data_IF_467315819495
#
_entry.id   IF_467315819495
#
_cell.length_a   1.000
_cell.length_b   1.000
_cell.length_c   1.000
_cell.angle_alpha   90.00
_cell.angle_beta   90.00
_cell.angle_gamma   90.00
#
_symmetry.space_group_name_H-M   'P 1'
#
loop_
_entity.id
_entity.type
_entity.pdbx_description
1 polymer ?
#
# COMPACT_ATOMS: atom_id res chain seq x y z
N UNK A 1 -8.02 -24.78 -17.03
CA UNK A 1 -7.98 -23.37 -17.42
C UNK A 1 -8.55 -22.63 -16.89
N UNK A 2 -7.87 -21.66 -16.04
CA UNK A 2 -8.01 -20.75 -15.26
C UNK A 2 -8.99 -19.97 -15.03
N UNK A 3 -10.72 -19.80 -14.69
CA UNK A 3 -11.64 -18.77 -14.30
C UNK A 3 -10.92 -17.35 -14.34
N UNK A 4 -11.65 -16.72 -15.55
CA UNK A 4 -11.19 -15.20 -15.41
C UNK A 4 -12.46 -14.68 -15.27
N UNK A 5 -12.28 -13.05 -14.49
CA UNK A 5 -13.26 -11.94 -14.64
C UNK A 5 -12.70 -11.54 -15.87
N UNK A 6 -14.23 -10.98 -16.55
CA UNK A 6 -14.07 -9.65 -17.91
C UNK A 6 -13.18 -9.03 -17.92
N UNK A 7 -13.11 -8.14 -17.13
CA UNK A 7 -11.61 -6.91 -17.22
C UNK A 7 -10.30 -7.97 -17.66
N UNK A 8 -9.77 -9.22 -16.69
CA UNK A 8 -8.71 -9.99 -16.79
C UNK A 8 -8.79 -10.48 -18.11
N UNK A 9 -9.89 -11.08 -18.93
CA UNK A 9 -9.90 -11.79 -19.91
C UNK A 9 -9.89 -10.47 -20.88
N UNK A 10 -10.17 -9.29 -21.18
CA UNK A 10 -9.75 -8.57 -21.92
C UNK A 10 -8.45 -7.68 -21.96
N UNK A 11 -7.85 -8.02 -20.40
CA UNK A 11 -6.62 -6.95 -20.21
C UNK A 11 -5.75 -8.32 -21.32
N UNK A 12 -5.51 -10.15 -20.85
CA UNK A 12 -4.90 -10.94 -21.39
C UNK A 12 -4.69 -10.55 -23.17
N UNK A 13 -6.21 -10.20 -23.86
CA UNK A 13 -6.16 -10.22 -25.16
C UNK A 13 -5.98 -8.79 -25.49
N UNK A 14 -5.48 -7.85 -24.87
CA UNK A 14 -5.04 -6.35 -26.08
C UNK A 14 -3.76 -6.82 -26.53
N UNK A 15 -4.08 -6.33 -27.64
CA UNK A 15 -2.59 -6.17 -28.26
C UNK A 15 -1.62 -5.71 -28.29
N UNK A 16 -1.64 -4.90 -27.60
CA UNK A 16 -0.52 -3.38 -27.40
C UNK A 16 0.56 -4.00 -26.94
N UNK A 17 1.64 -3.01 -27.29
CA UNK A 17 2.88 -3.89 -27.15
C UNK A 17 3.07 -3.35 -24.63
N UNK A 18 2.51 -2.12 -24.96
CA UNK A 18 2.23 -1.96 -23.38
C UNK A 18 1.17 -1.91 -23.43
N UNK A 19 0.42 -2.87 -22.19
CA UNK A 19 -0.69 -3.19 -21.27
C UNK A 19 -0.98 -2.49 -19.71
N UNK A 20 -1.82 -2.33 -19.60
CA UNK A 20 -1.95 -1.64 -18.16
C UNK A 20 -3.37 -2.25 -17.82
N UNK A 21 -3.25 -2.54 -16.71
CA UNK A 21 -4.64 -3.16 -16.15
C UNK A 21 -4.61 -2.32 -14.17
N UNK A 22 -5.64 -1.33 -14.35
CA UNK A 22 -5.69 -0.26 -13.77
C UNK A 22 -7.19 -0.89 -12.77
N UNK A 23 -6.81 -1.15 -11.64
CA UNK A 23 -7.41 -2.02 -11.06
C UNK A 23 -7.79 -1.43 -9.48
N UNK A 24 -9.30 -1.70 -8.23
CA UNK A 24 -9.57 -1.35 -7.62
C UNK A 24 -8.26 -2.64 -6.58
N UNK A 25 -8.75 -2.22 -5.04
CA UNK A 25 -8.00 -3.46 -4.15
C UNK A 25 -8.84 -4.33 -4.31
N UNK A 26 -8.24 -5.39 -4.64
CA UNK A 26 -8.78 -6.96 -4.71
C UNK A 26 -9.38 -7.36 -6.23
N UNK A 27 -9.34 -6.03 -6.93
CA UNK A 27 -9.74 -6.48 -8.71
C UNK A 27 -9.05 -7.58 -9.26
N UNK A 28 -8.19 -8.34 -8.53
CA UNK A 28 -7.32 -9.24 -9.09
C UNK A 28 -6.49 -8.93 -9.81
N UNK A 29 -5.86 -7.65 -10.09
CA UNK A 29 -4.62 -7.46 -10.94
C UNK A 29 -3.24 -7.86 -10.77
N UNK A 30 -3.01 -8.21 -9.63
CA UNK A 30 -1.39 -9.10 -9.67
C UNK A 30 -1.59 -10.47 -9.95
N UNK A 31 -2.80 -11.01 -9.48
CA UNK A 31 -3.26 -12.34 -10.49
C UNK A 31 -2.89 -12.64 -11.91
N UNK A 32 -3.59 -11.43 -12.15
CA UNK A 32 -3.90 -11.21 -13.82
C UNK A 32 -3.00 -11.01 -14.40
N UNK A 33 -1.66 -10.50 -13.85
CA UNK A 33 -0.36 -10.15 -14.82
C UNK A 33 0.74 -10.79 -14.18
N UNK A 34 0.74 -12.39 -13.42
CA UNK A 34 1.34 -13.19 -13.00
C UNK A 34 0.55 -14.37 -14.01
N UNK A 35 -0.69 -14.15 -14.49
CA UNK A 35 -1.25 -15.26 -15.37
C UNK A 35 -1.06 -14.39 -17.03
N UNK A 36 -0.21 -13.37 -16.99
CA UNK A 36 0.34 -13.01 -18.28
C UNK A 36 1.74 -13.64 -18.51
N UNK A 37 2.30 -13.64 -16.90
CA UNK A 37 3.87 -14.49 -16.90
C UNK A 37 3.72 -16.11 -17.52
N UNK A 38 2.35 -16.71 -17.05
CA UNK A 38 2.60 -18.03 -17.21
C UNK A 38 2.04 -18.34 -19.06
N UNK A 39 1.31 -17.09 -19.19
CA UNK A 39 0.87 -17.15 -20.72
C UNK A 39 2.25 -16.79 -21.71
N UNK A 40 3.01 -15.99 -21.39
CA UNK A 40 4.43 -15.73 -21.55
C UNK A 40 5.30 -17.34 -21.81
N UNK A 41 5.14 -17.84 -20.72
CA UNK A 41 6.04 -19.22 -20.53
C UNK A 41 5.43 -20.02 -21.29
N UNK A 42 4.08 -20.35 -21.65
CA UNK A 42 3.42 -21.18 -22.39
C UNK A 42 4.03 -20.70 -23.94
N UNK A 43 3.62 -19.73 -24.41
CA UNK A 43 3.67 -19.18 -25.75
C UNK A 43 5.14 -19.15 -26.14
N UNK A 44 5.88 -18.88 -25.39
CA UNK A 44 8.17 -18.87 -25.98
C UNK A 44 8.67 -19.26 -24.52
N UNK A 45 8.53 -20.25 -24.84
CA UNK A 45 9.71 -21.38 -23.75
C UNK A 45 11.31 -21.09 -23.80
N UNK A 46 11.53 -20.70 -22.39
CA UNK A 46 12.99 -20.38 -22.16
C UNK A 46 13.31 -19.30 -22.38
N UNK A 47 12.47 -18.57 -23.23
CA UNK A 47 12.53 -16.89 -23.40
C UNK A 47 12.05 -15.97 -21.62
N UNK A 48 12.93 -15.48 -20.99
CA UNK A 48 12.81 -15.00 -19.64
C UNK A 48 11.88 -13.94 -19.17
N UNK A 49 11.18 -13.24 -18.36
CA UNK A 49 10.22 -12.60 -18.25
C UNK A 49 10.87 -11.76 -17.55
N UNK A 50 10.40 -10.76 -16.88
CA UNK A 50 10.95 -9.84 -15.52
C UNK A 50 9.72 -9.57 -14.97
N UNK A 51 9.50 -9.71 -13.24
CA UNK A 51 8.71 -8.87 -12.46
C UNK A 51 9.76 -7.48 -11.68
N UNK A 52 8.71 -6.44 -12.02
CA UNK A 52 9.07 -5.26 -11.07
C UNK A 52 8.16 -4.55 -10.25
N UNK A 53 8.82 -4.47 -9.14
CA UNK A 53 7.65 -4.27 -7.78
C UNK A 53 8.41 -2.85 -7.41
N UNK A 54 7.60 -2.06 -6.43
CA UNK A 54 8.28 -1.39 -6.04
C UNK A 54 9.67 -1.27 -5.08
N UNK A 55 9.42 -2.10 -4.17
CA UNK A 55 10.13 -2.44 -3.40
C UNK A 55 10.41 -4.28 -3.30
N UNK A 56 11.78 -4.91 -2.39
CA UNK A 56 12.07 -6.33 -2.23
C UNK A 56 10.65 -6.79 -1.31
N UNK A 57 10.53 -6.82 -0.70
CA UNK A 57 9.61 -6.93 0.55
C UNK A 57 8.09 -7.18 0.22
N UNK A 58 7.82 -6.42 -1.34
CA UNK A 58 6.42 -6.88 -1.81
C UNK A 58 6.90 -7.65 -2.89
N UNK A 59 7.89 -7.94 -3.64
CA UNK A 59 8.19 -9.21 -4.57
C UNK A 59 7.99 -10.68 -3.22
N UNK A 60 8.51 -10.47 -2.35
CA UNK A 60 8.74 -11.96 -1.40
C UNK A 60 7.43 -12.15 -0.78
N UNK A 61 6.34 -11.57 -0.54
CA UNK A 61 5.32 -11.49 0.34
C UNK A 61 4.42 -11.11 -0.98
N UNK A 62 4.06 -11.15 -1.85
CA UNK A 62 3.10 -10.92 -3.15
C UNK A 62 3.28 -11.72 -4.10
N UNK A 63 4.15 -11.46 -4.84
CA UNK A 63 4.50 -12.27 -5.78
C UNK A 63 5.01 -13.36 -6.01
N UNK A 64 5.86 -14.39 -5.36
CA UNK A 64 6.06 -15.19 -4.74
C UNK A 64 5.01 -16.03 -4.46
N UNK A 65 4.03 -15.71 -3.65
CA UNK A 65 2.93 -16.53 -3.35
C UNK A 65 1.83 -16.48 -4.54
N UNK A 66 1.67 -15.52 -5.26
CA UNK A 66 0.84 -15.53 -6.12
C UNK A 66 1.27 -15.96 -7.32
N UNK A 67 2.61 -16.03 -7.87
CA UNK A 67 2.77 -16.86 -9.32
C UNK A 67 3.13 -18.50 -9.30
N UNK A 68 3.18 -18.81 -7.28
CA UNK A 68 3.19 -20.21 -6.87
C UNK A 68 1.49 -20.66 -6.90
N UNK A 69 1.17 -20.00 -6.56
CA UNK A 69 -0.60 -19.81 -6.91
C UNK A 69 -1.33 -20.23 -8.49
N UNK A 70 -0.85 -19.14 -9.34
CA UNK A 70 -1.53 -19.01 -10.23
C UNK A 70 -0.92 -19.96 -11.14
N UNK A 71 0.43 -20.15 -11.24
CA UNK A 71 0.82 -20.95 -12.24
C UNK A 71 0.68 -22.57 -11.73
N UNK A 72 0.44 -22.69 -10.98
CA UNK A 72 -0.58 -24.22 -10.68
C UNK A 72 -2.29 -24.13 -11.27
N UNK A 73 -2.67 -22.52 -11.74
CA UNK A 73 -4.34 -22.73 -11.84
C UNK A 73 -3.70 -22.88 -13.70
N UNK A 74 -2.48 -22.44 -14.42
CA UNK A 74 -2.13 -22.49 -15.50
C UNK A 74 -1.87 -23.59 -15.94
N UNK A 75 -1.22 -24.93 -15.09
CA UNK A 75 -1.01 -26.21 -15.31
C UNK A 75 0.62 -26.34 -15.55
N UNK A 76 1.49 -25.04 -15.01
CA UNK A 76 2.49 -25.03 -14.68
C UNK A 76 3.08 -24.94 -12.94
N UNK A 77 3.92 -25.18 -12.70
CA UNK A 77 5.08 -25.25 -11.25
C UNK A 77 6.18 -24.01 -11.22
N UNK A 78 5.85 -23.26 -10.35
CA UNK A 78 7.03 -22.14 -9.99
C UNK A 78 7.56 -22.67 -8.88
N UNK A 79 8.94 -22.58 -9.00
CA UNK A 79 10.13 -22.55 -8.04
C UNK A 79 11.16 -21.44 -8.03
N UNK A 80 10.41 -21.15 -6.47
CA UNK A 80 11.21 -19.61 -6.28
C UNK A 80 12.97 -19.93 -5.61
N UNK A 81 13.21 -19.60 -6.25
CA UNK A 81 15.06 -18.68 -5.90
C UNK A 81 14.73 -17.52 -5.07
N UNK A 82 14.80 -17.67 -3.95
CA UNK A 82 15.28 -15.96 -3.40
C UNK A 82 16.42 -16.15 -3.45
N UNK A 83 17.57 -16.31 -3.28
CA UNK A 83 18.98 -15.84 -3.36
C UNK A 83 19.19 -15.12 -4.47
N UNK A 84 18.72 -15.59 -5.80
CA UNK A 84 18.66 -14.82 -7.13
C UNK A 84 17.68 -13.97 -7.39
N UNK A 85 16.81 -14.05 -6.75
CA UNK A 85 15.75 -13.31 -7.10
C UNK A 85 14.68 -13.95 -8.65
N UNK A 86 14.41 -15.06 -8.49
CA UNK A 86 14.11 -15.38 -9.72
C UNK A 86 13.02 -16.29 -9.65
N UNK A 87 12.02 -16.89 -10.17
CA UNK A 87 10.95 -17.72 -9.93
C UNK A 87 11.55 -18.94 -11.55
N UNK A 88 11.42 -19.89 -11.19
CA UNK A 88 11.32 -20.50 -12.41
C UNK A 88 10.36 -21.33 -12.66
N UNK A 89 9.49 -21.46 -14.18
CA UNK A 89 8.55 -21.90 -14.10
C UNK A 89 8.81 -23.41 -15.18
N UNK A 90 7.66 -24.43 -14.80
CA UNK A 90 7.91 -25.49 -15.53
C UNK A 90 6.63 -26.68 -15.82
N UNK A 91 6.61 -26.92 -16.76
CA UNK A 91 5.30 -28.17 -17.45
C UNK A 91 5.53 -29.43 -16.88
N UNK A 92 5.16 -29.49 -15.95
CA UNK A 92 5.70 -31.20 -15.38
C UNK A 92 7.36 -31.38 -14.97
N UNK A 93 7.93 -31.92 -15.69
CA UNK A 93 9.32 -32.01 -15.60
C UNK A 93 10.24 -30.93 -16.69
N UNK A 94 9.26 -30.47 -17.43
CA UNK A 94 10.11 -29.19 -18.52
C UNK A 94 9.80 -28.27 -17.99
N UNK A 95 11.49 -27.25 -18.28
CA UNK A 95 12.09 -26.11 -17.76
C UNK A 95 11.06 -25.07 -19.03
N UNK A 96 10.15 -24.33 -18.52
CA UNK A 96 9.55 -23.31 -19.50
C UNK A 96 10.35 -22.02 -19.77
N UNK A 97 10.33 -21.69 -18.28
CA UNK A 97 11.22 -19.95 -18.33
C UNK A 97 11.51 -19.68 -16.68
N UNK A 98 12.61 -18.51 -17.12
CA UNK A 98 12.44 -17.31 -15.86
C UNK A 98 11.68 -16.56 -15.34
N UNK A 99 11.46 -16.34 -14.44
CA UNK A 99 11.05 -14.27 -14.37
C UNK A 99 11.91 -14.23 -13.05
N UNK A 100 12.70 -12.99 -13.38
CA UNK A 100 13.54 -12.68 -13.03
C UNK A 100 13.24 -11.20 -12.56
N UNK A 101 13.57 -11.46 -11.11
CA UNK A 101 12.67 -10.55 -9.76
C UNK A 101 13.59 -9.12 -9.65
N UNK A 102 13.38 -7.84 -9.76
CA UNK A 102 13.88 -6.54 -9.70
C UNK A 102 12.95 -5.38 -8.84
N UNK A 103 13.50 -4.85 -7.68
CA UNK A 103 13.36 -4.08 -6.90
C UNK A 103 13.01 -2.42 -7.74
N UNK A 104 11.79 -1.48 -8.24
CA UNK A 104 11.76 -0.40 -8.42
C UNK A 104 12.53 1.02 -7.51
N UNK A 105 12.58 0.43 -6.67
CA UNK A 105 12.85 1.59 -5.39
C UNK A 105 14.89 1.69 -5.76
N UNK A 106 15.85 1.29 -6.00
CA UNK A 106 16.88 1.00 -6.90
C UNK A 106 16.83 0.93 -8.50
N UNK A 107 16.67 1.94 -9.18
CA UNK A 107 16.39 1.51 -10.34
C UNK A 107 17.78 1.30 -11.40
N UNK A 108 18.95 1.76 -10.48
CA UNK A 108 20.58 1.44 -11.23
C UNK A 108 20.39 -0.29 -10.83
N UNK A 109 19.82 -0.68 -10.15
CA UNK A 109 19.75 -2.12 -9.93
C UNK A 109 19.15 -3.08 -11.33
N UNK A 110 18.33 -2.67 -12.36
CA UNK A 110 17.59 -3.21 -13.63
C UNK A 110 18.67 -3.03 -14.57
N UNK A 111 19.96 -4.35 -14.47
CA UNK A 111 20.66 -4.22 -15.23
C UNK A 111 21.11 -5.50 -15.56
N UNK A 112 21.90 -5.79 -15.88
CA UNK A 112 22.73 -6.86 -16.93
C UNK A 112 21.98 -8.26 -17.22
N UNK A 113 20.75 -7.97 -17.68
CA UNK A 113 19.98 -9.08 -18.35
C UNK A 113 19.14 -8.96 -19.31
N UNK A 114 18.38 -9.65 -20.23
CA UNK A 114 17.33 -9.31 -20.90
C UNK A 114 16.03 -9.92 -21.30
N UNK A 115 15.01 -9.44 -21.08
CA UNK A 115 13.52 -10.05 -21.10
C UNK A 115 12.73 -10.24 -22.34
N UNK A 116 11.85 -10.77 -22.51
CA UNK A 116 10.48 -10.82 -23.70
C UNK A 116 9.87 -10.24 -23.42
N UNK A 117 9.27 -10.37 -21.55
CA UNK A 117 8.06 -9.87 -21.14
C UNK A 117 7.91 -9.34 -20.27
N UNK A 118 7.76 -8.26 -19.75
CA UNK A 118 8.26 -7.81 -18.46
C UNK A 118 6.47 -7.36 -17.66
N UNK A 119 6.44 -7.72 -16.39
CA UNK A 119 5.60 -7.30 -15.40
C UNK A 119 5.91 -6.55 -14.37
N UNK A 120 5.10 -4.85 -14.52
CA UNK A 120 5.84 -4.06 -13.71
C UNK A 120 4.46 -3.59 -12.82
N UNK A 121 4.39 -4.43 -11.48
CA UNK A 121 3.58 -4.02 -10.48
C UNK A 121 3.37 -3.02 -9.84
N UNK A 122 2.30 -2.32 -9.27
CA UNK A 122 1.97 -1.08 -8.27
C UNK A 122 3.21 0.26 -8.76
N UNK A 123 3.32 0.20 -9.86
CA UNK A 123 4.16 1.50 -10.20
C UNK A 123 3.61 3.37 -9.88
N UNK A 124 2.52 3.23 -9.91
CA UNK A 124 1.96 4.13 -9.26
C UNK A 124 2.44 4.54 -7.90
N UNK A 125 2.62 3.59 -7.12
CA UNK A 125 3.00 4.24 -5.17
C UNK A 125 4.46 4.48 -5.71
N UNK A 126 5.11 4.72 -6.20
CA UNK A 126 6.49 5.21 -6.57
C UNK A 126 6.31 6.93 -6.88
N UNK A 127 7.00 7.83 -6.35
CA UNK A 127 7.42 8.98 -7.24
C UNK A 127 7.40 9.10 -8.52
N UNK A 128 6.40 10.23 -9.67
CA UNK A 128 6.57 10.07 -10.59
C UNK A 128 7.81 10.40 -10.95
N UNK A 129 8.86 10.75 -11.11
CA UNK A 129 10.45 10.90 -11.29
C UNK A 129 10.86 9.57 -11.13
N UNK A 130 11.04 8.85 -10.06
CA UNK A 130 11.73 7.70 -10.27
C UNK A 130 10.84 6.44 -10.78
N UNK A 131 9.60 6.68 -10.90
CA UNK A 131 8.57 5.60 -11.89
C UNK A 131 8.97 5.67 -13.55
N UNK A 132 9.19 6.75 -14.26
CA UNK A 132 9.99 7.10 -15.56
C UNK A 132 11.38 6.66 -15.66
N UNK A 133 12.27 6.90 -13.95
CA UNK A 133 13.47 6.50 -14.20
C UNK A 133 13.70 4.57 -14.31
N UNK A 134 12.86 4.13 -13.47
CA UNK A 134 12.44 2.40 -13.91
C UNK A 134 11.81 1.92 -14.87
N UNK A 135 11.17 3.04 -15.84
CA UNK A 135 10.76 2.43 -17.19
C UNK A 135 11.32 2.45 -17.80
N UNK A 136 12.09 3.93 -17.96
CA UNK A 136 13.42 3.68 -19.25
C UNK A 136 14.32 2.29 -18.91
N UNK A 137 14.86 2.27 -17.46
CA UNK A 137 15.48 0.75 -17.56
C UNK A 137 14.52 -0.55 -18.05
N UNK A 138 13.85 -0.48 -17.81
CA UNK A 138 12.78 -1.83 -17.57
C UNK A 138 12.61 -2.05 -18.84
N UNK A 139 12.68 -1.07 -20.16
CA UNK A 139 12.59 -1.03 -21.52
C UNK A 139 13.27 -1.28 -22.03
N UNK A 140 14.80 -1.12 -21.90
CA UNK A 140 16.22 -1.05 -21.93
C UNK A 140 16.14 -2.68 -21.87
N UNK A 141 15.50 -3.77 -21.51
CA UNK A 141 15.57 -5.05 -21.22
C UNK A 141 15.17 -5.78 -22.11
N UNK A 142 14.03 -4.58 -22.59
CA UNK A 142 13.21 -5.54 -23.76
C UNK A 142 13.89 -6.09 -25.45
N UNK A 143 14.94 -7.06 -25.27
CA UNK A 143 15.36 -6.99 -26.49
C UNK A 143 16.08 -8.49 -26.68
N UNK A 144 15.09 -9.68 -26.37
CA UNK A 144 14.86 -10.47 -26.90
C UNK A 144 14.63 -10.56 -28.30
N UNK A 145 14.75 -11.15 -29.48
CA UNK A 145 14.55 -11.28 -30.67
C UNK A 145 14.01 -13.31 -30.65
N UNK A 146 12.94 -13.28 -30.93
CA UNK A 146 12.38 -14.60 -31.45
C UNK A 146 11.33 -14.21 -32.22
N UNK A 147 11.00 -15.32 -32.73
CA UNK A 147 9.80 -15.78 -34.10
C UNK A 147 8.60 -15.64 -33.39
N UNK A 148 7.80 -14.37 -33.88
CA UNK A 148 6.55 -14.26 -32.92
C UNK A 148 6.51 -13.29 -32.26
N UNK A 149 7.45 -13.26 -30.88
CA UNK A 149 7.76 -12.59 -29.73
C UNK A 149 7.46 -10.76 -30.06
N UNK A 150 6.46 -10.39 -29.61
CA UNK A 150 6.19 -9.25 -29.52
C UNK A 150 6.75 -8.24 -27.76
N UNK A 151 8.69 -8.22 -27.65
CA UNK A 151 8.70 -7.36 -26.51
C UNK A 151 7.69 -6.55 -25.81
N UNK A 152 7.54 -6.79 -24.73
CA UNK A 152 6.23 -6.00 -24.23
C UNK A 152 6.29 -5.74 -22.60
N UNK A 153 5.63 -4.74 -21.77
CA UNK A 153 5.85 -4.73 -20.69
C UNK A 153 4.45 -4.54 -20.46
N UNK A 154 3.50 -5.05 -19.34
CA UNK A 154 1.88 -5.68 -18.61
C UNK A 154 2.45 -4.41 -17.40
N UNK A 155 1.86 -3.79 -16.89
CA UNK A 155 1.39 -2.77 -15.65
C UNK A 155 0.04 -3.50 -15.15
N UNK A 156 0.47 -3.93 -13.97
CA UNK A 156 -0.76 -4.03 -13.03
C UNK A 156 -0.48 -2.85 -12.12
N UNK A 157 -1.76 -2.26 -11.24
CA UNK A 157 -1.62 -1.20 -10.44
C UNK A 157 -2.95 -0.29 -10.28
N UNK A 158 -3.03 0.00 -8.66
CA UNK A 158 -3.81 0.59 -8.24
C UNK A 158 -3.61 2.38 -8.84
N UNK A 159 -4.33 3.01 -9.15
CA UNK A 159 -4.74 3.99 -9.28
C UNK A 159 -3.82 5.32 -8.39
N UNK A 160 -2.55 5.85 -8.20
CA UNK A 160 -2.26 6.74 -7.57
C UNK A 160 -2.75 8.62 -7.67
N UNK A 161 -3.77 9.01 -8.22
CA UNK A 161 -4.51 10.21 -9.05
C UNK A 161 -3.71 10.22 -10.32
N UNK A 162 -3.57 11.32 -11.09
CA UNK A 162 -3.25 11.94 -12.09
C UNK A 162 -1.32 11.76 -12.16
N UNK A 163 -0.90 10.12 -11.43
CA UNK A 163 0.41 10.04 -11.80
C UNK A 163 0.85 9.45 -13.23
N UNK A 164 2.40 8.50 -12.85
CA UNK A 164 2.84 7.95 -13.99
C UNK A 164 1.77 7.19 -15.10
N UNK A 165 1.06 6.38 -14.44
CA UNK A 165 0.04 5.05 -15.02
C UNK A 165 -0.72 6.06 -15.93
N UNK A 166 -1.36 7.16 -15.27
CA UNK A 166 -2.33 8.20 -16.20
C UNK A 166 -1.43 8.80 -17.24
N UNK A 167 -0.38 9.11 -17.04
CA UNK A 167 0.36 10.13 -18.06
C UNK A 167 0.79 8.98 -18.96
N UNK A 168 1.40 7.88 -19.13
CA UNK A 168 1.36 7.40 -19.81
C UNK A 168 0.50 6.11 -20.64
N UNK A 169 -0.72 5.89 -20.20
CA UNK A 169 -1.68 4.83 -21.21
C UNK A 169 -3.00 5.58 -21.01
N UNK A 170 -3.31 7.45 -20.16
CA UNK A 170 -4.82 7.99 -20.80
C UNK A 170 -3.77 9.34 -21.32
N UNK A 171 -3.28 10.25 -21.01
CA UNK A 171 -2.85 11.25 -21.16
C UNK A 171 -1.95 11.51 -22.89
N UNK A 172 -0.75 10.55 -22.60
CA UNK A 172 -0.04 10.74 -23.81
C UNK A 172 -0.71 10.05 -25.18
N UNK A 173 -1.62 9.05 -24.64
CA UNK A 173 -2.01 8.03 -25.83
C UNK A 173 -3.37 8.94 -26.33
N UNK A 174 -4.01 9.73 -25.46
CA UNK A 174 -5.17 10.66 -25.98
C UNK A 174 -4.69 12.07 -26.38
N UNK A 175 -3.11 12.05 -26.71
CA UNK A 175 -2.81 13.21 -27.70
C UNK A 175 -1.89 12.79 -28.45
N UNK A 176 -1.60 11.50 -29.22
CA UNK A 176 -0.91 11.12 -30.11
C UNK A 176 -1.31 9.51 -30.46
N UNK A 177 -1.84 9.78 -31.53
CA UNK A 177 -2.30 8.41 -32.13
C UNK A 177 -1.39 7.19 -32.63
N UNK A 178 0.04 7.08 -33.11
CA UNK A 178 0.98 6.59 -32.67
C UNK A 178 1.21 6.05 -31.49
N UNK A 179 1.26 6.85 -30.40
CA UNK A 179 1.34 6.30 -29.48
C UNK A 179 0.04 5.32 -28.73
N UNK A 180 -1.43 5.54 -29.23
CA UNK A 180 -2.22 5.01 -29.03
C UNK A 180 -2.40 3.59 -29.57
N UNK A 181 -1.56 3.27 -30.36
CA UNK A 181 -1.38 1.98 -30.86
C UNK A 181 -0.45 0.89 -30.48
N UNK A 182 0.34 1.89 -29.67
CA UNK A 182 1.13 0.93 -28.45
C UNK A 182 1.11 0.78 -27.27
N UNK A 183 -0.19 1.65 -26.63
CA UNK A 183 -0.40 1.62 -25.16
C UNK A 183 -2.22 0.87 -25.03
N UNK A 184 -2.14 0.72 -24.29
CA UNK A 184 -3.45 -0.24 -24.13
C UNK A 184 -3.57 -0.19 -22.62
N UNK A 185 -4.98 -0.48 -22.00
CA UNK A 185 -5.45 -0.30 -20.76
C UNK A 185 -6.81 -0.29 -20.71
N UNK A 186 -6.79 -1.13 -19.23
CA UNK A 186 -8.15 -2.02 -18.73
C UNK A 186 -8.39 -1.42 -17.65
N UNK A 187 -9.74 -1.38 -17.37
CA UNK A 187 -9.63 -0.75 -16.24
C UNK A 187 -11.07 -1.82 -15.30
N UNK A 188 -10.30 -1.74 -13.89
CA UNK A 188 -11.60 -2.77 -13.02
C UNK A 188 -11.64 -2.44 -11.52
N UNK A 189 -12.78 -2.68 -11.08
CA UNK A 189 -13.41 -2.32 -10.27
C UNK A 189 -13.46 -3.50 -9.26
N UNK A 190 -13.31 -3.31 -7.73
CA UNK A 190 -13.02 -4.24 -6.70
C UNK A 190 -14.22 -5.21 -7.08
N UNK A 191 -15.34 -4.73 -7.27
CA UNK A 191 -16.99 -5.65 -8.00
C UNK A 191 -16.55 -6.64 -8.50
N UNK A 192 -15.85 -6.17 -9.97
CA UNK A 192 -15.52 -7.25 -10.63
C UNK A 192 -14.82 -8.83 -10.46
N UNK A 193 -14.29 -8.40 -8.92
CA UNK A 193 -14.09 -9.52 -8.64
C UNK A 193 -14.76 -10.24 -7.25
N UNK A 194 -15.69 -9.72 -6.98
CA UNK A 194 -16.62 -9.76 -5.63
C UNK A 194 -16.84 -10.95 -5.22
N UNK A 195 -17.30 -12.05 -6.73
CA UNK A 195 -17.01 -12.96 -6.25
C UNK A 195 -15.60 -14.33 -5.51
N UNK A 196 -14.64 -13.31 -5.65
CA UNK A 196 -13.41 -14.08 -5.10
C UNK A 196 -13.15 -13.44 -3.62
N UNK A 197 -13.99 -12.71 -3.00
CA UNK A 197 -13.89 -11.53 -2.10
C UNK A 197 -14.08 -12.11 -0.97
N UNK A 198 -14.47 -11.83 0.40
CA UNK A 198 -15.15 -11.89 1.24
C UNK A 198 -16.36 -11.04 1.28
N UNK A 199 -17.61 -11.46 2.28
CA UNK A 199 -19.29 -10.75 1.84
C UNK A 199 -18.47 -9.84 2.23
N UNK A 200 -18.07 -9.01 3.40
CA UNK A 200 -17.95 -7.70 3.85
C UNK A 200 -17.31 -6.86 3.65
N UNK A 201 -16.43 -7.66 2.51
CA UNK A 201 -14.72 -6.77 2.04
C UNK A 201 -14.78 -5.62 1.75
N UNK A 202 -16.40 -5.42 0.67
CA UNK A 202 -16.25 -4.17 0.28
C UNK A 202 -16.78 -2.84 1.02
N UNK A 203 -17.67 -3.56 2.13
CA UNK A 203 -18.19 -2.57 2.57
C UNK A 203 -16.95 -2.06 3.71
N UNK A 204 -16.31 -3.09 4.48
CA UNK A 204 -14.72 -2.75 5.07
C UNK A 204 -14.32 -1.62 4.29
N UNK A 205 -14.01 -1.61 3.01
CA UNK A 205 -13.45 -0.49 2.84
C UNK A 205 -14.09 1.02 2.25
N UNK A 206 -15.57 0.82 2.40
CA UNK A 206 -16.12 1.69 2.39
C UNK A 206 -15.88 2.69 3.67
N UNK A 207 -16.31 2.09 4.78
CA UNK A 207 -16.14 2.29 6.26
C UNK A 207 -15.09 2.81 6.44
N UNK A 208 -13.79 2.16 6.13
CA UNK A 208 -12.02 2.90 6.16
C UNK A 208 -11.98 3.84 5.57
N UNK A 209 -12.21 3.64 3.85
CA UNK A 209 -11.73 4.78 3.46
C UNK A 209 -12.14 6.16 3.52
N UNK A 210 -11.85 7.50 3.26
CA UNK A 210 -12.73 8.42 3.12
C UNK A 210 -13.22 8.50 1.44
N UNK A 211 -14.39 8.98 1.39
CA UNK A 211 -15.16 9.48 -0.14
C UNK A 211 -14.22 9.41 -1.25
N UNK A 212 -13.18 10.45 -1.46
CA UNK A 212 -12.26 10.99 -2.46
C UNK A 212 -11.69 9.42 -2.36
N UNK A 213 -11.61 8.94 -2.13
CA UNK A 213 -10.49 7.64 -2.02
C UNK A 213 -11.12 6.01 -3.03
N UNK A 214 -12.26 6.11 -2.76
CA UNK A 214 -13.59 5.09 -3.24
C UNK A 214 -13.24 4.96 -4.56
N UNK A 215 -13.49 6.36 -4.92
CA UNK A 215 -13.27 6.23 -6.47
C UNK A 215 -11.51 5.98 -7.65
N UNK A 216 -10.87 5.60 -6.84
CA UNK A 216 -9.91 5.00 -6.64
C UNK A 216 -9.73 3.79 -6.47
N UNK A 217 -9.64 3.44 -5.15
CA UNK A 217 -9.20 2.14 -4.59
C UNK A 217 -10.67 1.20 -4.67
N UNK A 218 -11.77 1.61 -4.90
CA UNK A 218 -12.65 0.82 -5.12
C UNK A 218 -13.30 0.79 -7.01
N UNK A 219 -13.29 1.74 -7.31
CA UNK A 219 -13.52 1.64 -9.05
C UNK A 219 -12.60 1.62 -9.70
N UNK A 220 -11.20 1.59 -9.23
CA UNK A 220 -10.17 1.83 -10.28
C UNK A 220 -9.97 2.79 -11.02
N UNK A 221 -10.62 4.17 -10.81
CA UNK A 221 -10.36 5.25 -11.37
C UNK A 221 -9.28 6.05 -11.25
N UNK A 222 -9.07 6.63 -12.31
CA UNK A 222 -7.69 7.81 -12.24
C UNK A 222 -9.19 9.14 -11.65
N UNK A 223 -8.67 9.32 -10.60
CA UNK A 223 -8.96 10.53 -9.87
C UNK A 223 -8.06 11.94 -9.49
N UNK A 224 -8.32 12.99 -9.15
CA UNK A 224 -7.46 13.90 -9.05
C UNK A 224 -7.54 13.72 -7.48
N UNK A 225 -6.14 13.15 -6.81
CA UNK A 225 -6.33 12.97 -5.27
C UNK A 225 -5.01 14.16 -4.27
N UNK A 226 -4.85 14.73 -5.31
CA UNK A 226 -3.26 16.10 -4.97
C UNK A 226 -4.23 17.14 -5.21
N UNK A 227 -4.92 18.13 -5.47
CA UNK A 227 -5.63 18.90 -5.76
C UNK A 227 -6.34 19.74 -4.57
N UNK A 228 -6.33 20.81 -4.48
CA UNK A 228 -7.30 21.62 -2.97
C UNK A 228 -6.56 21.38 -1.90
N UNK A 229 -7.99 20.80 -0.95
CA UNK A 229 -7.32 21.41 0.49
C UNK A 229 -6.74 19.57 0.83
N UNK A 230 -5.91 19.65 1.59
CA UNK A 230 -5.08 18.04 2.16
C UNK A 230 -6.42 17.22 3.11
N UNK A 231 -7.52 17.93 3.46
CA UNK A 231 -8.39 17.56 4.98
C UNK A 231 -9.62 17.90 4.26
N UNK A 232 -10.09 18.16 2.84
CA UNK A 232 -11.68 18.56 2.47
C UNK A 232 -12.63 18.13 2.75
N UNK A 233 -12.41 17.10 4.03
CA UNK A 233 -13.80 16.00 4.47
C UNK A 233 -13.77 17.06 5.84
N UNK A 234 -12.93 17.90 6.82
CA UNK A 234 -13.14 18.67 7.73
C UNK A 234 -13.98 19.89 7.53
N UNK A 235 -15.00 19.52 8.75
CA UNK A 235 -15.71 20.75 8.90
C UNK A 235 -16.30 20.68 10.49
N UNK A 236 -15.80 22.27 10.51
CA UNK A 236 -15.83 22.53 12.29
C UNK A 236 -16.97 22.79 13.28
N UNK A 237 -18.36 22.45 12.63
CA UNK A 237 -19.51 22.38 13.19
C UNK A 237 -19.31 20.77 13.05
N UNK A 238 -19.30 19.73 12.29
CA UNK A 238 -19.71 18.43 12.21
C UNK A 238 -18.47 17.82 12.84
N UNK A 239 -17.44 18.16 12.92
CA UNK A 239 -16.52 17.45 13.83
C UNK A 239 -16.15 18.39 15.24
N UNK A 240 -16.53 19.64 15.19
CA UNK A 240 -16.02 20.20 16.61
C UNK A 240 -16.52 19.62 17.67
N UNK A 241 -15.84 20.10 18.60
CA UNK A 241 -16.52 19.46 20.60
C UNK A 241 -16.12 20.41 21.07
N UNK A 242 -16.74 20.66 21.93
CA UNK A 242 -16.14 21.40 23.37
C UNK A 242 -15.95 20.58 24.27
N UNK A 243 -15.81 19.24 24.15
CA UNK A 243 -15.22 18.26 24.92
C UNK A 243 -13.84 18.49 25.91
N UNK A 244 -13.59 18.24 26.80
CA UNK A 244 -12.35 18.64 27.56
C UNK A 244 -11.55 17.04 28.14
N UNK A 245 -10.41 17.45 28.33
CA UNK A 245 -9.49 15.98 29.15
C UNK A 245 -10.15 15.83 30.76
N UNK A 246 -10.52 14.98 30.65
CA UNK A 246 -10.83 14.55 32.26
C UNK A 246 -9.88 13.31 33.17
N UNK A 247 -10.22 13.58 34.07
CA UNK A 247 -8.71 12.85 35.34
C UNK A 247 -8.72 11.52 34.54
N UNK A 248 -10.06 10.83 34.48
CA UNK A 248 -9.75 9.45 33.88
C UNK A 248 -9.92 8.88 32.45
N UNK A 249 -9.47 10.22 31.73
CA UNK A 249 -9.36 9.37 30.42
C UNK A 249 -7.51 9.14 30.03
N UNK A 250 -6.98 7.97 28.91
CA UNK A 250 -5.90 7.98 28.59
C UNK A 250 -5.27 8.80 27.94
N UNK A 251 -4.29 9.60 28.04
CA UNK A 251 -3.81 10.49 27.09
C UNK A 251 -3.08 9.80 25.93
N UNK A 252 -3.11 10.07 25.09
CA UNK A 252 -2.60 10.42 23.42
C UNK A 252 -2.06 11.11 23.04
N UNK A 253 -0.75 11.66 23.00
CA UNK A 253 -0.31 12.85 22.74
C UNK A 253 0.59 12.31 20.91
N UNK A 254 -0.33 12.63 20.28
CA UNK A 254 0.88 12.87 19.00
C UNK A 254 1.93 13.97 19.01
N UNK A 255 3.10 13.76 18.28
CA UNK A 255 4.34 14.54 18.40
C UNK A 255 5.09 14.95 17.09
N UNK A 256 5.34 15.91 16.59
CA UNK A 256 5.91 16.37 15.53
C UNK A 256 7.55 16.79 15.61
N UNK A 257 8.49 16.53 15.62
CA UNK A 257 9.83 17.37 16.02
C UNK A 257 10.44 17.80 14.85
N UNK A 258 9.88 19.53 15.33
CA UNK A 258 10.90 20.28 14.31
C UNK A 258 11.30 21.46 14.92
N UNK A 259 12.65 21.51 15.33
CA UNK A 259 13.84 22.23 15.82
C UNK A 259 12.95 23.92 15.97
N UNK A 260 12.84 25.04 17.27
CA UNK A 260 12.21 25.91 17.35
C UNK A 260 10.63 25.75 17.18
N UNK A 261 10.08 24.73 16.55
CA UNK A 261 8.80 24.52 16.24
C UNK A 261 7.84 23.41 16.67
N UNK A 262 8.19 22.73 17.85
CA UNK A 262 7.59 21.46 17.94
C UNK A 262 5.81 21.59 18.54
N UNK A 263 5.63 20.28 17.81
CA UNK A 263 4.01 20.50 18.14
C UNK A 263 3.58 19.29 18.44
N UNK A 264 3.01 19.37 19.47
CA UNK A 264 2.40 17.97 20.10
C UNK A 264 1.10 18.14 19.86
N UNK A 265 -0.15 17.54 19.96
CA UNK A 265 -1.63 17.46 20.04
C UNK A 265 -2.01 16.12 20.91
N UNK A 266 -2.75 16.37 22.18
CA UNK A 266 -3.15 15.93 23.56
C UNK A 266 -4.54 15.42 22.99
N UNK A 267 -4.59 14.48 22.39
CA UNK A 267 -5.98 13.75 22.72
C UNK A 267 -6.31 12.43 23.76
N UNK A 268 -7.82 11.70 23.47
CA UNK A 268 -8.20 10.97 24.17
C UNK A 268 -8.94 10.27 23.31
N UNK A 269 -8.99 8.79 23.74
CA UNK A 269 -9.93 7.83 22.87
C UNK A 269 -11.28 7.46 23.71
N UNK A 270 -12.83 7.59 23.14
CA UNK A 270 -13.35 7.62 24.05
C UNK A 270 -15.02 6.95 23.24
N UNK A 271 -15.29 5.84 23.52
CA UNK A 271 -15.92 4.60 22.82
C UNK A 271 -15.29 4.35 21.20
N UNK A 272 -13.84 4.36 21.23
CA UNK A 272 -13.57 3.83 20.15
C UNK A 272 -13.24 5.40 18.97
N UNK A 273 -13.62 6.40 19.74
CA UNK A 273 -13.41 7.81 18.68
C UNK A 273 -12.43 8.62 19.24
N UNK A 274 -11.31 9.07 18.32
CA UNK A 274 -10.30 9.94 18.80
C UNK A 274 -10.94 11.40 19.07
N UNK A 275 -10.37 11.71 20.20
CA UNK A 275 -10.81 13.69 20.74
C UNK A 275 -9.44 14.61 20.61
N UNK A 276 -9.05 15.02 19.60
CA UNK A 276 -8.14 16.11 19.68
C UNK A 276 -8.66 17.35 20.52
N UNK A 277 -7.92 17.68 21.66
CA UNK A 277 -8.98 18.27 22.71
C UNK A 277 -7.71 19.25 23.20
N UNK A 278 -6.30 18.95 22.89
CA UNK A 278 -5.25 20.31 23.54
C UNK A 278 -4.45 20.26 22.74
N UNK A 279 -3.37 21.74 22.29
CA UNK A 279 -2.63 21.25 21.07
C UNK A 279 -1.31 22.54 22.18
N UNK A 280 0.03 21.73 21.83
CA UNK A 280 1.28 22.37 22.34
C UNK A 280 2.01 22.96 20.62
N UNK A 281 1.78 24.02 20.71
CA UNK A 281 2.53 24.43 19.74
C UNK A 281 3.59 25.32 19.79
N UNK A 282 4.66 25.48 19.06
CA UNK A 282 5.90 26.56 18.95
C UNK A 282 6.99 26.15 19.77
N UNK A 283 6.84 25.18 20.41
CA UNK A 283 7.53 24.53 21.54
C UNK A 283 9.12 24.47 21.01
N UNK A 284 10.38 25.22 21.51
CA UNK A 284 11.28 25.52 21.26
C UNK A 284 12.61 23.51 20.59
N UNK A 285 12.43 22.77 22.25
CA UNK A 285 12.84 21.40 22.30
C UNK A 285 12.00 20.30 22.93
N UNK A 286 12.63 19.56 22.77
CA UNK A 286 12.05 18.12 23.65
C UNK A 286 11.87 18.34 25.71
N UNK A 287 12.80 18.47 25.87
CA UNK A 287 12.97 19.25 27.27
C UNK A 287 11.86 20.32 27.82
N UNK A 288 11.94 21.08 26.51
CA UNK A 288 10.64 22.25 26.85
C UNK A 288 9.38 21.60 26.88
N UNK A 289 9.06 20.86 25.87
CA UNK A 289 7.83 19.67 25.10
C UNK A 289 7.90 19.12 26.60
N UNK A 290 8.62 18.12 27.37
CA UNK A 290 8.03 17.56 28.50
C UNK A 290 7.93 18.35 29.39
N UNK A 291 8.19 19.56 29.74
CA UNK A 291 7.96 20.44 30.81
C UNK A 291 6.18 20.59 30.98
N UNK A 292 6.33 21.35 29.53
CA UNK A 292 4.76 21.61 29.21
C UNK A 292 3.55 20.90 29.33
N UNK A 293 4.05 19.53 29.03
CA UNK A 293 2.88 18.01 29.40
C UNK A 293 2.83 17.56 30.51
N UNK A 294 4.42 17.79 31.65
CA UNK A 294 3.85 17.48 32.90
C UNK A 294 3.11 18.84 33.85
N UNK A 295 3.37 20.14 33.57
CA UNK A 295 2.86 21.21 34.06
C UNK A 295 1.66 21.09 33.53
N UNK A 296 1.29 20.45 32.88
CA UNK A 296 -0.33 20.48 32.63
C UNK A 296 -1.01 18.84 32.68
N UNK A 297 -0.64 17.52 32.38
CA UNK A 297 -0.92 16.69 32.85
C UNK A 297 -0.43 15.96 34.32
N UNK A 298 0.72 16.75 35.11
CA UNK A 298 1.43 16.16 36.43
C UNK A 298 1.73 14.46 35.41
N UNK A 299 1.86 13.69 36.61
CA UNK A 299 2.20 12.34 36.33
C UNK A 299 1.34 11.20 36.15
N UNK A 300 0.24 12.21 34.83
CA UNK A 300 -0.45 10.91 34.70
C UNK A 300 0.19 10.30 33.35
N UNK A 301 -0.28 8.83 32.89
CA UNK A 301 0.15 8.50 32.12
C UNK A 301 0.05 8.65 30.69
N UNK A 302 0.95 9.06 29.73
CA UNK A 302 0.63 9.78 28.47
C UNK A 302 1.49 8.57 27.25
N UNK A 303 1.10 8.41 26.07
CA UNK A 303 1.43 7.54 25.53
C UNK A 303 1.64 8.69 24.35
N UNK A 304 2.64 8.90 23.70
CA UNK A 304 3.32 9.43 23.16
C UNK A 304 3.38 8.81 21.93
N UNK A 305 2.70 9.45 20.44
CA UNK A 305 3.51 8.87 18.89
C UNK A 305 4.31 10.17 18.28
N UNK A 306 5.33 9.72 18.28
CA UNK A 306 6.39 10.88 17.79
C UNK A 306 6.62 10.46 16.41
N UNK A 307 7.27 11.82 15.64
CA UNK A 307 7.92 11.05 14.46
C UNK A 307 9.23 10.06 14.49
N UNK A 308 9.35 9.42 14.08
CA UNK A 308 10.17 8.40 14.07
C UNK A 308 12.41 9.19 13.87
N UNK A 309 12.50 10.30 13.20
CA UNK A 309 13.40 11.27 12.88
C UNK A 309 13.87 11.36 14.51
N UNK A 310 13.34 10.83 15.49
CA UNK A 310 13.83 11.60 17.09
C UNK A 310 14.79 10.58 17.20
N UNK A 311 15.06 9.55 16.79
CA UNK A 311 15.69 8.92 16.75
C UNK A 311 17.54 9.27 16.33
N UNK A 312 17.32 10.09 15.96
CA UNK A 312 18.65 10.16 14.90
C UNK A 312 19.29 11.27 16.42
N UNK A 313 20.71 11.21 16.34
CA UNK A 313 21.30 11.45 17.39
C UNK A 313 22.14 12.84 16.83
N UNK A 314 21.92 14.21 17.52
CA UNK A 314 22.63 15.73 17.50
C UNK A 314 23.96 15.55 16.97
N UNK A 315 24.69 16.08 16.11
CA UNK A 315 26.48 16.14 16.16
C UNK A 315 27.07 16.69 17.46
N UNK A 316 25.76 17.46 18.29
CA UNK A 316 26.65 18.09 19.16
C UNK A 316 26.07 17.80 20.99
N UNK A 317 25.86 16.12 20.52
CA UNK A 317 25.03 15.45 21.71
C UNK A 317 24.63 14.03 21.64
N UNK A 318 26.18 12.82 21.24
CA UNK A 318 26.21 11.90 20.10
C UNK A 318 25.21 11.16 21.32
N UNK A 319 24.80 11.25 22.98
CA UNK A 319 24.20 10.18 23.74
C UNK A 319 22.74 10.33 23.87
N UNK A 320 22.55 11.31 23.52
CA UNK A 320 20.68 11.61 23.78
C UNK A 320 19.94 11.82 22.69
N UNK A 321 18.87 10.58 22.09
CA UNK A 321 17.73 11.46 21.52
C UNK A 321 16.72 11.89 22.03
N UNK A 322 15.85 12.43 21.32
CA UNK A 322 14.44 13.10 21.62
C UNK A 322 13.69 11.74 21.97
N UNK A 323 13.50 10.48 21.53
CA UNK A 323 13.08 9.62 21.99
C UNK A 323 13.87 8.68 23.61
N UNK A 324 14.92 9.22 23.65
CA UNK A 324 15.68 9.03 24.71
C UNK A 324 15.63 9.54 26.09
N UNK A 325 15.30 11.14 25.42
CA UNK A 325 14.64 11.98 26.37
C UNK A 325 13.05 12.20 26.93
N UNK A 326 12.04 11.72 26.10
CA UNK A 326 10.83 11.34 26.41
C UNK A 326 10.55 9.97 27.54
N UNK A 327 11.80 9.10 26.69
CA UNK A 327 11.47 7.30 27.57
C UNK A 327 11.91 7.90 29.58
N UNK A 328 12.99 8.89 29.36
CA UNK A 328 13.73 9.52 30.72
C UNK A 328 12.93 9.89 31.36
N UNK A 329 11.79 10.46 31.00
CA UNK A 329 10.61 11.41 31.24
C UNK A 329 9.73 10.48 31.61
N UNK A 330 9.04 9.12 31.59
CA UNK A 330 8.98 8.13 32.02
C UNK A 330 7.40 8.64 31.02
N UNK A 331 7.55 8.77 29.93
CA UNK A 331 6.36 8.59 28.85
C UNK A 331 6.30 7.52 28.22
N UNK A 332 5.19 6.61 27.48
CA UNK A 332 5.23 5.50 26.82
C UNK A 332 5.62 5.97 25.64
N UNK A 333 6.56 5.71 25.14
CA UNK A 333 6.54 6.58 23.61
C UNK A 333 6.59 4.64 22.44
N UNK A 334 5.55 5.12 21.75
CA UNK A 334 5.58 4.46 20.80
C UNK A 334 5.36 5.02 19.41
N UNK A 335 6.90 4.32 19.01
CA UNK A 335 7.56 5.20 17.38
C UNK A 335 7.68 3.46 16.49
N UNK A 336 7.23 4.02 15.12
CA UNK A 336 7.51 2.59 14.36
C UNK A 336 8.53 3.12 14.19
N UNK A 337 9.54 1.88 13.44
CA UNK A 337 10.72 1.88 12.77
C UNK A 337 10.81 2.54 11.84
N UNK A 338 9.94 2.81 11.27
CA UNK A 338 10.55 4.32 9.87
C UNK A 338 9.19 5.35 10.10
N UNK A 339 9.22 6.32 9.84
CA UNK A 339 7.96 7.07 9.77
C UNK A 339 7.04 6.71 8.70
N UNK A 340 5.62 6.69 8.88
CA UNK A 340 4.41 6.50 7.91
C UNK A 340 4.64 7.32 6.99
N UNK A 341 4.39 6.96 5.10
CA UNK A 341 4.32 8.23 4.32
C UNK A 341 3.34 8.71 4.72
N UNK A 342 3.73 10.50 4.04
CA UNK A 342 2.75 11.36 4.09
C UNK A 342 1.65 10.84 3.88
N UNK A 343 1.05 10.62 2.89
CA UNK A 343 0.06 10.27 2.17
C UNK A 343 -0.60 9.47 2.98
N UNK A 344 0.02 7.90 3.56
CA UNK A 344 -0.79 6.87 4.27
C UNK A 344 -1.54 7.78 5.65
N UNK A 345 -0.59 8.94 6.26
CA UNK A 345 -1.02 9.70 7.72
C UNK A 345 -2.05 10.76 6.90
N UNK A 346 -1.93 10.86 5.98
CA UNK A 346 -2.92 12.36 5.50
C UNK A 346 -4.87 11.41 5.37
N UNK A 347 -4.45 10.18 4.45
CA UNK A 347 -5.30 9.49 4.28
C UNK A 347 -6.20 8.88 5.66
N UNK A 348 -5.36 8.69 6.55
CA UNK A 348 -5.98 7.86 8.18
C UNK A 348 -6.73 8.67 8.96
N UNK A 349 -6.27 10.42 8.58
CA UNK A 349 -7.15 11.16 8.79
C UNK A 349 -8.29 11.64 8.69
N UNK A 350 -7.84 11.72 6.92
CA UNK A 350 -9.37 12.02 6.25
C UNK A 350 -10.44 10.89 6.79
N UNK A 351 -9.96 9.93 6.43
CA UNK A 351 -10.98 8.65 7.21
C UNK A 351 -11.84 8.66 8.17
N UNK A 352 -10.85 9.42 9.36
CA UNK A 352 -11.63 9.62 10.69
C UNK A 352 -12.53 11.09 11.01
N UNK A 353 -12.12 12.27 9.81
CA UNK A 353 -12.78 13.32 9.70
C UNK A 353 -13.84 12.54 8.68
N UNK A 354 -13.65 12.12 8.06
CA UNK A 354 -15.23 11.53 7.32
C UNK A 354 -15.14 10.48 6.52
N UNK A 355 -15.82 9.21 6.49
CA UNK A 355 -15.33 8.22 5.95
C UNK A 355 -16.26 8.07 4.72
N UNK A 356 -16.24 7.19 3.57
CA UNK A 356 -17.10 7.00 2.53
C UNK A 356 -18.40 6.98 2.70
N UNK A 357 -18.82 6.20 3.86
CA UNK A 357 -20.69 6.42 4.47
C UNK A 357 -20.75 7.16 4.96
N UNK A 358 -20.27 8.43 5.09
CA UNK A 358 -20.09 9.85 5.92
C UNK A 358 -20.33 9.65 7.24
N UNK A 359 -19.70 8.75 7.87
CA UNK A 359 -19.18 8.73 9.45
C UNK A 359 -18.46 9.46 9.85
N UNK A 360 -18.53 10.60 10.81
CA UNK A 360 -17.53 11.64 11.48
C UNK A 360 -16.99 10.85 13.00
N UNK A 361 -15.89 10.41 13.19
CA UNK A 361 -15.13 9.66 13.83
C UNK A 361 -14.37 10.55 15.08
N UNK A 362 -13.28 11.26 13.83
CA UNK A 362 -12.81 11.79 14.75
C UNK A 362 -13.31 13.55 15.18
N UNK A 363 -12.73 13.49 16.47
CA UNK A 363 -13.41 14.77 17.11
C UNK A 363 -12.24 15.87 17.12
N UNK A 364 -12.56 17.61 17.14
CA UNK A 364 -11.61 18.14 17.25
C UNK A 364 -12.01 19.69 18.06
N UNK A 365 -11.68 19.85 19.46
CA UNK A 365 -11.65 21.10 20.45
C UNK A 365 -11.35 22.59 19.67
N UNK A 366 -12.10 23.15 18.82
CA UNK A 366 -11.29 24.40 17.95
C UNK A 366 -10.94 25.43 19.34
N UNK A 367 -11.30 25.41 20.78
CA UNK A 367 -10.56 26.21 21.25
C UNK A 367 -9.51 25.68 22.04
N UNK A 368 -9.38 24.59 22.50
CA UNK A 368 -8.04 23.39 22.54
C UNK A 368 -7.47 23.15 22.00
N UNK A 369 -7.83 23.42 20.11
CA UNK A 369 -6.76 23.02 19.53
C UNK A 369 -7.07 24.25 18.05
N UNK A 370 -6.49 25.57 18.50
CA UNK A 370 -7.19 26.53 17.16
C UNK A 370 -6.14 26.79 16.26
N UNK A 371 -4.77 26.07 16.19
CA UNK A 371 -4.05 26.02 15.40
C UNK A 371 -4.02 25.16 14.37
N UNK A 372 -4.28 23.73 14.85
CA UNK A 372 -4.91 22.56 14.23
C UNK A 372 -5.80 22.59 13.92
N UNK A 373 -7.09 23.19 14.16
CA UNK A 373 -8.39 23.74 13.49
C UNK A 373 -7.89 24.53 12.23
N UNK A 374 -7.13 25.30 12.50
CA UNK A 374 -6.93 26.19 11.27
C UNK A 374 -5.91 25.77 9.95
N UNK A 375 -5.11 24.82 10.44
CA UNK A 375 -4.67 23.95 9.40
C UNK A 375 -5.65 22.91 8.78
N UNK A 376 -6.30 22.63 9.40
CA UNK A 376 -7.22 21.02 8.66
C UNK A 376 -8.21 21.89 7.45
N UNK A 377 -8.53 23.18 8.02
CA UNK A 377 -9.08 24.14 6.87
C UNK A 377 -8.42 24.80 5.72
N UNK A 378 -7.26 25.32 6.12
CA UNK A 378 -6.43 25.80 5.01
C UNK A 378 -4.97 25.35 4.29
N UNK A 379 -4.72 23.86 4.89
CA UNK A 379 -3.77 23.71 4.11
C UNK A 379 -4.41 22.93 3.35
N UNK A 380 -3.17 22.92 2.12
CA UNK A 380 -3.40 22.86 0.73
C UNK A 380 -2.14 22.34 0.25
N UNK A 381 -2.53 21.33 -1.09
CA UNK A 381 -1.23 20.44 -1.71
C UNK A 381 -0.65 21.81 -2.92
N UNK A 382 0.83 21.58 -2.52
CA UNK A 382 1.70 21.98 -3.37
C UNK A 382 1.84 21.50 -4.76
N UNK A 383 2.58 22.46 -5.46
CA UNK A 383 2.59 21.64 -7.09
C UNK A 383 3.30 20.40 -7.46
N UNK A 384 3.63 20.12 -6.34
CA UNK A 384 4.10 18.01 -6.58
C UNK A 384 3.60 17.31 -5.82
N UNK A 385 2.18 17.90 -5.41
CA UNK A 385 0.56 16.81 -4.61
C UNK A 385 1.87 16.40 -3.31
N UNK A 386 2.08 16.89 -2.60
CA UNK A 386 2.55 16.49 -1.15
C UNK A 386 2.10 18.12 -0.07
N UNK A 387 1.23 17.72 1.04
CA UNK A 387 0.87 19.25 1.68
C UNK A 387 2.19 20.18 2.01
N UNK A 388 1.61 21.44 1.57
CA UNK A 388 2.39 22.63 1.28
C UNK A 388 2.99 23.29 2.81
N UNK A 389 4.28 22.99 3.22
CA UNK A 389 4.77 23.50 3.74
C UNK A 389 5.71 24.39 4.23
N UNK A 390 5.04 26.09 3.04
CA UNK A 390 5.61 26.85 3.00
C UNK A 390 4.91 27.57 3.77
N UNK A 391 3.72 27.47 4.03
CA UNK A 391 2.23 28.16 4.86
C UNK A 391 2.52 27.95 6.55
N UNK A 392 3.36 26.90 7.04
CA UNK A 392 3.64 26.65 8.29
C UNK A 392 2.05 25.97 9.16
N UNK A 393 1.27 25.07 7.71
CA UNK A 393 0.11 24.79 8.27
C UNK A 393 0.41 23.10 8.39
N UNK A 394 1.43 22.57 7.85
CA UNK A 394 1.76 21.17 7.98
C UNK A 394 1.94 20.64 9.56
N UNK A 395 2.36 21.28 10.63
CA UNK A 395 3.00 20.29 11.92
C UNK A 395 2.03 20.27 12.56
N UNK A 396 0.57 21.09 12.83
CA UNK A 396 -0.04 20.29 14.12
C UNK A 396 -0.84 19.13 13.17
N UNK A 397 -1.05 19.19 11.42
CA UNK A 397 -2.10 17.85 11.41
C UNK A 397 -0.94 16.96 10.98
N UNK A 398 0.53 17.30 11.05
CA UNK A 398 1.70 15.91 11.42
C UNK A 398 1.50 15.15 12.51
N UNK A 399 1.83 16.12 14.04
CA UNK A 399 1.65 15.29 15.17
C UNK A 399 0.21 14.83 15.59
N UNK A 400 -1.01 15.51 14.76
CA UNK A 400 -2.15 14.32 14.93
C UNK A 400 -1.91 13.34 14.19
N UNK A 401 -1.29 13.05 12.70
CA UNK A 401 -1.42 12.04 12.02
C UNK A 401 -0.62 11.25 12.31
N UNK A 402 0.16 11.26 12.84
CA UNK A 402 1.43 10.17 13.95
C UNK A 402 0.63 9.38 14.83
N UNK A 403 -0.16 9.92 15.60
CA UNK A 403 -1.42 9.43 16.40
C UNK A 403 -2.17 8.71 15.97
N UNK A 404 -2.87 9.28 14.52
CA UNK A 404 -4.06 8.59 14.16
C UNK A 404 -4.00 7.64 13.65
N UNK A 405 -2.76 7.69 12.33
CA UNK A 405 -2.19 6.35 11.64
C UNK A 405 -1.89 5.19 12.72
N UNK A 406 -1.37 5.43 13.88
CA UNK A 406 -0.76 4.78 14.64
C UNK A 406 -1.73 3.28 15.47
N UNK A 407 -3.23 4.61 15.69
CA UNK A 407 -4.16 3.40 16.37
C UNK A 407 -5.23 3.55 15.39
N UNK A 408 -5.39 4.35 14.00
CA UNK A 408 -6.27 4.16 13.51
C UNK A 408 -6.32 4.02 11.88
N UNK A 409 -5.38 2.85 11.42
CA UNK A 409 -4.45 3.29 10.27
C UNK A 409 -6.12 2.73 9.25
N UNK A 410 -5.83 3.73 8.15
CA UNK A 410 -6.70 3.44 6.64
C UNK A 410 -6.34 2.49 6.11
N UNK A 411 -5.10 2.34 5.86
CA UNK A 411 -4.67 1.51 4.70
C UNK A 411 -3.43 0.41 5.83
N UNK A 412 -4.19 -0.88 6.34
CA UNK A 412 -3.78 -1.75 6.77
C UNK A 412 -2.57 -2.29 6.13
N UNK A 413 -1.54 -2.24 7.20
CA UNK A 413 -0.30 -2.45 6.38
C UNK A 413 -1.10 -4.10 6.41
N UNK A 414 -0.57 -4.22 5.02
CA UNK A 414 -0.55 -6.03 4.57
C UNK A 414 0.27 -6.78 5.78
N UNK A 415 -0.58 -6.97 7.18
CA UNK A 415 0.00 -8.02 7.16
C UNK A 415 -0.71 -9.03 6.95
N UNK A 416 0.32 -10.03 6.13
CA UNK A 416 -0.04 -11.20 5.81
C UNK A 416 -0.84 -12.38 7.26
N UNK A 417 -2.05 -12.55 6.49
CA UNK A 417 -3.37 -13.11 7.55
C UNK A 417 -1.77 -14.23 8.24
N UNK A 418 -1.59 -14.25 9.80
CA UNK A 418 -1.11 -14.88 10.55
C UNK A 418 -1.37 -16.07 10.34
N UNK A 419 -0.76 -17.28 9.47
CA UNK A 419 -1.47 -18.43 9.50
C UNK A 419 -2.87 -18.85 8.79
N UNK A 420 -3.31 -18.23 7.60
CA UNK A 420 -3.38 -19.11 6.66
C UNK A 420 -2.73 -20.54 6.67
N UNK A 421 -3.67 -22.15 7.40
CA UNK A 421 -3.09 -22.69 7.79
C UNK A 421 -2.54 -23.43 5.88
N UNK A 422 -1.36 -23.31 5.35
CA UNK A 422 -1.18 -23.59 4.05
C UNK A 422 -1.87 -25.00 4.21
N UNK A 423 -2.55 -25.32 2.91
CA UNK A 423 -2.95 -26.51 2.41
C UNK A 423 -2.04 -27.50 2.85
N UNK A 424 -1.96 -28.62 3.50
CA UNK A 424 -0.63 -29.41 3.97
C UNK A 424 -0.69 -30.10 2.47
N UNK A 425 0.21 -29.79 1.76
CA UNK A 425 1.09 -30.21 0.28
C UNK A 425 1.33 -31.57 0.79
N UNK A 426 0.40 -32.40 0.58
CA UNK A 426 0.81 -33.77 0.72
C UNK A 426 1.68 -34.65 -0.42
N UNK A 427 2.96 -34.50 -0.19
CA UNK A 427 4.23 -35.10 -0.76
C UNK A 427 3.93 -36.23 -0.78
N UNK A 428 3.60 -37.35 -2.87
CA UNK A 428 3.85 -38.31 -3.19
C UNK A 428 4.54 -38.86 -2.30
N UNK A 429 4.11 -40.20 -1.76
CA UNK A 429 4.98 -41.19 -1.18
C UNK A 429 4.86 -41.06 0.72
N UNK A 430 4.94 -39.21 1.46
CA UNK A 430 4.63 -39.20 2.75
C UNK A 430 4.08 -40.34 3.06
N UNK A 431 4.21 -40.70 4.40
CA UNK A 431 3.11 -41.48 5.54
C UNK A 431 1.62 -41.12 5.53
N UNK A 432 1.23 -39.77 5.51
CA UNK A 432 -0.33 -38.80 4.98
C UNK A 432 -0.51 -38.85 3.73
N UNK A 433 -0.05 -39.06 2.69
CA UNK A 433 -0.23 -39.53 1.37
C UNK A 433 -0.56 -41.13 1.12
N UNK A 434 -0.08 -41.71 1.86
CA UNK A 434 -0.46 -43.66 2.29
C UNK A 434 -1.89 -43.88 2.55
N UNK A 435 -1.95 -42.94 3.91
CA UNK A 435 -2.92 -42.92 4.44
C UNK A 435 -4.09 -42.32 3.75
N UNK A 436 -3.94 -41.38 2.98
CA UNK A 436 -4.92 -41.03 2.11
C UNK A 436 -5.35 -41.65 1.08
N UNK A 437 -4.74 -42.02 0.29
CA UNK A 437 -4.61 -43.08 -1.19
C UNK A 437 -5.23 -44.24 -0.11
N UNK A 438 -5.13 -44.86 0.90
CA UNK A 438 -6.04 -46.24 1.52
C UNK A 438 -7.41 -46.02 1.95
N UNK A 439 -7.49 -44.30 1.87
CA UNK A 439 -8.55 -44.16 2.50
C UNK A 439 -9.77 -43.56 0.92
N UNK A 440 -9.21 -43.21 0.28
CA UNK A 440 -9.77 -42.93 -1.25
C UNK A 440 -10.01 -44.32 -1.94
N UNK A 441 -8.91 -45.61 -2.03
CA UNK A 441 -9.26 -46.70 -2.44
C UNK A 441 -10.28 -47.08 -1.63
N UNK A 442 -10.45 -47.16 -0.19
CA UNK A 442 -11.24 -48.02 0.33
C UNK A 442 -13.06 -47.29 -0.04
N UNK A 443 -13.24 -45.89 -0.24
CA UNK A 443 -14.00 -44.92 -0.91
C UNK A 443 -14.56 -45.29 -1.96
N UNK A 444 -13.47 -45.66 -3.32
CA UNK A 444 -13.92 -46.56 -4.83
C UNK A 444 -14.41 -47.79 -4.44
N UNK A 445 -13.59 -48.44 -3.51
CA UNK A 445 -14.09 -50.16 -3.23
C UNK A 445 -15.57 -49.89 -2.98
N UNK A 446 -16.05 -49.47 -1.71
CA UNK A 446 -17.62 -49.06 -1.62
C UNK A 446 -18.55 -48.50 -2.41
N UNK A 447 -18.09 -47.41 -3.20
CA UNK A 447 -18.83 -46.89 -4.76
C UNK A 447 -18.88 -48.18 -5.61
N UNK A 448 -17.93 -48.81 -5.66
CA UNK A 448 -18.38 -50.36 -7.01
C UNK A 448 -18.88 -51.38 -6.21
N UNK A 449 -18.92 -51.46 -4.85
CA UNK A 449 -19.89 -52.31 -4.07
C UNK A 449 -21.59 -52.08 -4.21
N UNK A 450 -21.82 -50.59 -4.60
CA UNK A 450 -22.90 -50.01 -4.43
C UNK A 450 -23.63 -50.04 -5.83
N UNK A 451 -23.20 -50.13 -6.98
CA UNK A 451 -23.10 -50.29 -8.23
C UNK A 451 -23.30 -51.87 -8.72
#
# INVERSE_FOLDING_TARGET
VPTLNEPQAEFLQLPHKFRAFVGGFGSGKTWVGCGSLCQHAWEFPRIPAGYFAPSYPQIRDIFYPTIEEVAFDWGLRAQINQSNKEAHLYAGRQYRGTVICRSMDKPASIVGFKVGKALVDEIDTLKKQKAHEAWRKIIARLRVKAAGLQNGIDVTTTPEGFNFVYEQFEQIPGQDAKKAELYGKVHASTYDNEANLPDDYIESLFETYPAQLVKAYINGLFVNLTSGSVYPAYDRKLNGTLATINDEDRLHVGMDFNVMNMTAIACVIRAGQPFALEEFTGIRDTPAMIVALRERFGDRHIAIYPDASGESTHTNNASVSDLGLLRAASFVVRVPPSNPRIRARVVSVNAMLCNAKGTRRLRVNPIGCPKLTEALEKQAFDANGMPDKTTGFDHPPDALGYFIHSRFPAVASARAPSSVERPRVITPHSREWLEYSDVAADAMKRKREML
#
